data_IF_445852190849
#
_entry.id   IF_445852190849
#
_cell.length_a   1.000
_cell.length_b   1.000
_cell.length_c   1.000
_cell.angle_alpha   90.00
_cell.angle_beta   90.00
_cell.angle_gamma   90.00
#
_symmetry.space_group_name_H-M   'P 1'
#
loop_
_entity.id
_entity.type
_entity.pdbx_description
1 polymer ?
#
# COMPACT_ATOMS: atom_id res chain seq x y z
N UNK A 1 -13.22 21.67 20.94
CA UNK A 1 -11.86 22.21 20.26
C UNK A 1 -11.12 21.00 19.34
N UNK A 2 -11.68 20.74 18.19
CA UNK A 2 -10.84 19.52 17.84
C UNK A 2 -9.51 19.73 17.69
N UNK A 3 -8.65 18.66 18.39
CA UNK A 3 -7.46 18.50 18.40
C UNK A 3 -6.74 17.95 17.05
N UNK A 4 -6.10 18.79 16.36
CA UNK A 4 -5.79 18.43 14.89
C UNK A 4 -3.93 18.44 15.45
N UNK A 5 -3.48 17.05 15.20
CA UNK A 5 -1.77 17.02 15.59
C UNK A 5 -1.16 17.25 14.52
N UNK A 6 -0.13 17.39 13.94
CA UNK A 6 1.27 17.40 12.92
C UNK A 6 1.85 16.01 13.25
N UNK A 7 2.25 15.26 12.16
CA UNK A 7 3.46 14.07 13.10
C UNK A 7 4.58 14.63 12.15
N UNK A 8 5.47 14.11 12.41
CA UNK A 8 6.98 14.08 11.97
C UNK A 8 7.17 14.26 9.90
N UNK A 9 6.04 13.45 9.70
CA UNK A 9 6.40 13.71 8.09
C UNK A 9 5.31 14.62 7.34
N UNK A 10 4.40 15.68 8.16
CA UNK A 10 3.94 16.89 8.30
C UNK A 10 2.14 16.33 8.03
N UNK A 11 2.09 15.34 8.16
CA UNK A 11 0.97 14.86 8.40
C UNK A 11 -0.21 15.03 9.43
N UNK A 12 -1.61 16.15 9.24
CA UNK A 12 -1.89 16.50 9.97
C UNK A 12 -3.76 15.74 10.27
N UNK A 13 -4.04 15.25 11.38
CA UNK A 13 -5.23 14.70 11.99
C UNK A 13 -5.59 15.05 12.59
N UNK A 14 -7.14 14.83 12.79
CA UNK A 14 -8.14 15.21 14.27
C UNK A 14 -7.98 13.90 15.39
N UNK A 15 -6.74 13.46 15.54
CA UNK A 15 -6.69 12.31 16.33
C UNK A 15 -4.85 12.63 16.96
N UNK A 16 -5.26 12.13 18.33
CA UNK A 16 -3.64 12.44 19.01
C UNK A 16 -2.56 11.52 18.53
N UNK A 17 -1.11 12.04 18.47
CA UNK A 17 -0.30 11.06 17.73
C UNK A 17 -0.10 9.99 18.00
N UNK A 18 -0.09 9.37 19.48
CA UNK A 18 -0.74 7.84 19.87
C UNK A 18 -1.69 7.34 19.89
N UNK A 19 -3.07 7.68 18.81
CA UNK A 19 -4.17 7.34 18.49
C UNK A 19 -3.57 5.72 17.39
N UNK A 20 -5.04 4.70 17.87
CA UNK A 20 -4.15 3.23 16.79
C UNK A 20 -4.40 3.85 15.32
N UNK A 21 -5.06 4.50 15.08
CA UNK A 21 -5.59 4.76 13.64
C UNK A 21 -4.08 5.71 12.79
N UNK A 22 -3.60 6.04 13.76
CA UNK A 22 -2.21 7.03 13.17
C UNK A 22 -0.75 5.90 13.25
N UNK A 23 -1.30 4.53 13.57
CA UNK A 23 -0.23 3.32 13.99
C UNK A 23 0.69 3.29 12.71
N UNK A 24 1.93 3.89 12.21
CA UNK A 24 2.79 3.39 10.97
C UNK A 24 3.00 1.80 11.42
N UNK A 25 3.61 0.96 10.21
CA UNK A 25 4.26 -0.05 10.27
C UNK A 25 5.66 0.04 11.44
N UNK A 26 5.50 -0.89 12.06
CA UNK A 26 6.74 -0.92 12.76
C UNK A 26 7.92 -1.36 12.26
N UNK A 27 8.88 -0.35 12.99
CA UNK A 27 10.51 -0.20 12.38
C UNK A 27 11.08 -1.55 11.64
N UNK A 28 11.54 -1.54 10.58
CA UNK A 28 12.07 -2.57 9.88
C UNK A 28 10.92 -3.71 9.41
N UNK A 29 9.82 -3.15 9.15
CA UNK A 29 8.77 -4.11 8.59
C UNK A 29 9.54 -4.07 7.03
N UNK A 30 9.25 -4.82 6.51
CA UNK A 30 9.61 -5.09 4.85
C UNK A 30 8.10 -4.53 4.18
N UNK A 31 8.83 -3.13 3.50
CA UNK A 31 7.64 -2.68 2.45
C UNK A 31 7.65 -2.78 1.22
N UNK A 32 8.60 -4.37 0.58
CA UNK A 32 8.32 -4.99 -0.74
C UNK A 32 9.55 -5.19 -1.19
N UNK A 33 10.10 -5.66 -1.95
CA UNK A 33 11.33 -6.15 -2.88
C UNK A 33 11.94 -4.94 -3.40
N UNK A 34 13.33 -5.18 -3.12
CA UNK A 34 14.34 -4.18 -3.56
C UNK A 34 14.67 -3.19 -4.87
N UNK A 35 14.87 -2.51 -4.94
CA UNK A 35 15.24 -2.32 -6.86
C UNK A 35 15.84 -3.18 -7.01
N UNK A 36 15.65 -4.37 -8.25
CA UNK A 36 16.37 -5.10 -9.03
C UNK A 36 15.81 -6.59 -8.59
N UNK A 37 14.88 -6.43 -7.27
CA UNK A 37 14.52 -7.62 -6.94
C UNK A 37 13.28 -8.23 -7.61
N UNK A 38 12.95 -9.49 -7.69
CA UNK A 38 11.86 -9.94 -8.43
C UNK A 38 11.08 -9.67 -7.33
N UNK A 39 9.68 -8.53 -8.04
CA UNK A 39 8.27 -8.95 -7.28
C UNK A 39 8.12 -10.31 -6.93
N UNK A 40 7.22 -10.57 -6.02
CA UNK A 40 6.26 -12.00 -5.49
C UNK A 40 5.24 -12.51 -7.29
N UNK A 41 5.35 -13.53 -7.01
CA UNK A 41 4.34 -14.06 -8.18
C UNK A 41 2.79 -13.37 -7.38
N UNK A 42 1.61 -13.14 -8.42
CA UNK A 42 0.45 -13.21 -7.59
C UNK A 42 -0.35 -14.13 -9.01
N UNK A 43 -1.74 -14.34 -8.59
CA UNK A 43 -2.60 -14.84 -9.68
C UNK A 43 -3.64 -14.39 -9.07
N UNK A 44 -4.62 -13.25 -9.56
CA UNK A 44 -5.91 -12.68 -8.87
C UNK A 44 -6.66 -11.97 -9.69
N UNK A 45 -8.13 -12.60 -9.37
CA UNK A 45 -9.16 -11.32 -10.31
C UNK A 45 -9.23 -10.29 -10.76
N UNK A 46 -9.34 -9.89 -12.16
CA UNK A 46 -9.63 -8.38 -12.36
C UNK A 46 -11.17 -7.93 -11.86
N UNK A 47 -11.49 -6.97 -11.89
CA UNK A 47 -12.61 -5.93 -11.76
C UNK A 47 -13.64 -7.08 -12.44
N UNK A 48 -13.72 -7.52 -13.16
CA UNK A 48 -15.10 -8.72 -14.52
C UNK A 48 -14.49 -10.68 -14.08
N UNK A 49 -13.69 -10.10 -12.75
CA UNK A 49 -14.00 -11.93 -12.25
C UNK A 49 -12.58 -12.87 -13.40
N UNK A 50 -11.48 -11.95 -14.39
CA UNK A 50 -10.65 -12.48 -15.20
C UNK A 50 -9.62 -12.63 -14.41
N UNK A 51 -9.01 -14.11 -14.03
CA UNK A 51 -7.90 -14.05 -13.88
C UNK A 51 -6.61 -13.42 -14.32
N UNK A 52 -5.84 -12.94 -13.52
CA UNK A 52 -4.32 -12.23 -14.06
C UNK A 52 -3.09 -13.11 -12.94
N UNK A 53 -2.79 -13.69 -14.09
CA UNK A 53 -1.03 -14.19 -13.52
C UNK A 53 0.07 -12.89 -14.11
N UNK A 54 0.49 -12.47 -12.88
CA UNK A 54 1.48 -11.43 -13.08
C UNK A 54 2.27 -11.25 -14.13
N UNK A 55 2.87 -12.16 -14.16
CA UNK A 55 4.05 -12.54 -14.76
C UNK A 55 4.01 -13.17 -15.82
N UNK A 56 3.06 -13.78 -16.18
CA UNK A 56 2.76 -14.48 -17.36
C UNK A 56 1.77 -13.41 -18.62
N UNK A 57 0.52 -12.83 -17.84
CA UNK A 57 0.21 -11.35 -18.42
C UNK A 57 1.25 -10.33 -18.80
N UNK A 58 1.99 -9.66 -17.96
CA UNK A 58 2.53 -8.70 -18.30
C UNK A 58 4.32 -8.92 -19.68
N UNK A 59 3.73 -10.43 -19.86
CA UNK A 59 5.39 -11.15 -20.77
C UNK A 59 6.59 -9.88 -20.63
N UNK A 60 6.73 -9.58 -21.57
CA UNK A 60 7.91 -8.61 -21.61
C UNK A 60 7.62 -7.02 -21.29
N UNK A 61 6.90 -7.01 -21.07
CA UNK A 61 6.38 -5.62 -21.13
C UNK A 61 7.23 -4.67 -19.49
N UNK A 62 6.75 -3.68 -19.37
CA UNK A 62 6.74 -2.90 -17.84
C UNK A 62 5.54 -2.95 -17.41
N UNK A 63 5.48 -3.21 -16.32
CA UNK A 63 3.59 -2.82 -15.50
C UNK A 63 4.45 -1.89 -14.42
N UNK A 64 2.84 -1.25 -13.32
CA UNK A 64 2.69 -1.15 -12.25
C UNK A 64 2.17 -1.53 -11.74
N UNK A 65 2.26 -1.97 -10.69
CA UNK A 65 1.95 -2.40 -9.18
C UNK A 65 1.37 -1.23 -8.39
N UNK A 66 -0.22 -0.97 -7.74
CA UNK A 66 -0.15 0.15 -7.11
C UNK A 66 -1.19 -0.73 -6.01
N UNK A 67 -0.78 -0.97 -4.71
CA UNK A 67 -1.67 -1.42 -3.58
C UNK A 67 -2.42 -0.04 -3.48
N UNK A 68 -4.24 -0.25 -3.17
CA UNK A 68 -4.70 0.44 -2.82
C UNK A 68 -5.55 -0.11 -1.48
N UNK A 69 -6.32 0.58 -0.59
CA UNK A 69 -7.38 0.33 -0.30
C UNK A 69 -8.25 1.59 -0.40
N UNK A 70 -9.77 1.01 -0.64
CA UNK A 70 -10.76 2.17 -0.46
C UNK A 70 -11.12 2.16 0.80
N UNK A 71 -11.50 3.70 1.16
CA UNK A 71 -12.02 3.70 2.59
C UNK A 71 -13.15 4.60 2.62
N UNK A 72 -14.25 3.77 2.81
CA UNK A 72 -15.60 4.23 3.28
C UNK A 72 -15.60 5.07 4.52
N UNK A 73 -15.55 6.53 4.27
CA UNK A 73 -15.71 8.06 5.35
C UNK A 73 -16.72 7.83 6.34
#
# INVERSE_FOLDING_TARGET
MDFVETDETGFEAPAPLGHPGRKGLPAGHPTGPKIGERLPDFDLPDHTGKRVRFHEDRGNAKAAVVFFRSVVW
#
